data_IF_263467035036
#
_entry.id   IF_263467035036
#
_cell.length_a   1.000
_cell.length_b   1.000
_cell.length_c   1.000
_cell.angle_alpha   90.00
_cell.angle_beta   90.00
_cell.angle_gamma   90.00
#
_symmetry.space_group_name_H-M   'P 1'
#
loop_
_entity.id
_entity.type
_entity.pdbx_description
1 polymer ?
#
# COMPACT_ATOMS: atom_id res chain seq x y z
N UNK A 1 30.98 -14.48 6.35
CA UNK A 1 31.16 -13.30 6.72
C UNK A 1 30.34 -12.16 6.36
N UNK A 2 29.70 -12.00 7.52
CA UNK A 2 28.37 -10.96 7.53
C UNK A 2 28.84 -9.70 7.49
N UNK A 3 28.01 -9.13 6.07
CA UNK A 3 28.41 -7.72 5.52
C UNK A 3 27.13 -7.21 5.80
N UNK A 4 27.50 -5.69 6.18
CA UNK A 4 26.27 -4.90 6.68
C UNK A 4 26.02 -3.72 5.52
N UNK A 5 24.79 -4.26 4.47
CA UNK A 5 24.69 -3.19 3.61
C UNK A 5 23.48 -2.17 4.15
N UNK A 6 24.22 -0.70 3.92
CA UNK A 6 23.07 0.10 4.51
C UNK A 6 22.65 0.84 2.95
N UNK A 7 21.10 0.35 2.44
CA UNK A 7 20.28 0.62 1.07
C UNK A 7 19.77 2.00 1.46
N UNK A 8 20.26 2.77 0.52
CA UNK A 8 19.45 4.12 0.79
C UNK A 8 18.56 3.93 -0.57
N UNK A 9 17.53 3.93 -0.26
CA UNK A 9 16.67 4.18 -1.69
C UNK A 9 15.94 5.79 -1.92
N UNK A 10 15.71 6.14 -3.11
CA UNK A 10 14.80 7.30 -3.06
C UNK A 10 13.47 6.62 -3.64
N UNK A 11 12.24 7.42 -2.54
CA UNK A 11 10.96 7.46 -2.98
C UNK A 11 10.66 8.43 -3.58
N UNK A 12 11.08 8.45 -5.11
CA UNK A 12 10.18 9.54 -5.88
C UNK A 12 8.64 8.86 -6.30
N UNK A 13 7.78 9.77 -5.90
CA UNK A 13 6.35 9.68 -5.77
C UNK A 13 5.76 9.27 -6.83
N UNK A 14 6.57 9.09 -8.07
CA UNK A 14 6.27 8.56 -9.52
C UNK A 14 7.05 7.97 -10.18
N UNK A 15 6.17 6.71 -10.88
CA UNK A 15 6.90 5.75 -11.37
C UNK A 15 8.18 4.95 -11.20
N UNK A 16 7.38 3.49 -10.85
CA UNK A 16 8.31 2.30 -10.22
C UNK A 16 8.88 2.35 -8.98
N UNK A 17 8.43 1.27 -8.13
CA UNK A 17 9.14 0.92 -7.27
C UNK A 17 10.79 0.89 -6.67
N UNK A 18 11.18 2.18 -6.49
CA UNK A 18 12.88 2.03 -6.63
C UNK A 18 13.30 0.85 -5.69
N UNK A 19 12.82 0.44 -4.80
CA UNK A 19 13.08 -0.86 -4.08
C UNK A 19 13.25 -1.61 -4.90
N UNK A 20 11.85 -1.77 -5.72
CA UNK A 20 11.78 -3.55 -6.46
C UNK A 20 13.08 -3.35 -7.69
N UNK A 21 13.23 -2.41 -8.03
CA UNK A 21 14.41 -2.73 -9.33
C UNK A 21 15.60 -2.71 -8.29
N UNK A 22 15.93 -2.38 -7.81
CA UNK A 22 17.07 -2.87 -6.70
C UNK A 22 17.07 -4.78 -6.57
N UNK A 23 15.69 -5.14 -6.34
CA UNK A 23 15.81 -6.71 -5.83
C UNK A 23 15.48 -7.00 -7.38
N UNK A 24 15.64 -6.79 -8.49
CA UNK A 24 15.36 -7.13 -9.72
C UNK A 24 16.97 -7.41 -10.22
N UNK A 25 17.83 -6.19 -10.21
CA UNK A 25 18.97 -5.83 -10.34
C UNK A 25 19.82 -6.67 -9.31
N UNK A 26 19.39 -7.69 -8.06
CA UNK A 26 20.07 -8.78 -7.45
C UNK A 26 21.12 -7.74 -6.39
N UNK A 27 20.67 -6.17 -6.21
CA UNK A 27 21.54 -5.65 -4.98
C UNK A 27 21.43 -6.43 -3.68
N UNK A 28 20.36 -7.33 -3.26
CA UNK A 28 20.56 -7.90 -2.33
C UNK A 28 19.80 -9.12 -1.97
N UNK A 29 20.62 -9.65 -3.50
CA UNK A 29 20.82 -11.20 -3.32
C UNK A 29 21.47 -12.12 -2.16
N UNK A 30 22.40 -11.68 -2.00
CA UNK A 30 23.39 -11.40 -1.00
C UNK A 30 23.33 -11.32 0.67
N UNK A 31 21.62 -10.67 1.23
CA UNK A 31 21.29 -10.18 2.08
C UNK A 31 20.15 -11.23 2.90
N UNK A 32 20.57 -11.64 4.09
CA UNK A 32 20.18 -13.08 4.96
C UNK A 32 18.90 -12.30 5.47
N UNK A 33 19.12 -11.09 5.60
CA UNK A 33 18.10 -10.50 7.41
C UNK A 33 18.07 -8.84 6.54
N UNK A 34 16.73 -8.67 6.54
CA UNK A 34 16.59 -6.66 6.44
C UNK A 34 15.90 -6.08 7.36
N UNK A 35 16.12 -4.94 8.13
CA UNK A 35 15.12 -3.87 8.87
C UNK A 35 15.05 -2.83 8.32
N UNK A 36 13.61 -1.98 8.66
CA UNK A 36 13.56 -0.90 8.00
C UNK A 36 12.86 -0.03 8.81
N UNK A 37 13.00 1.17 8.83
CA UNK A 37 12.79 1.56 9.90
C UNK A 37 11.48 3.20 9.26
N UNK A 38 10.75 3.30 9.88
CA UNK A 38 9.40 4.50 9.58
C UNK A 38 9.17 5.48 10.08
N UNK A 39 9.24 7.23 10.55
CA UNK A 39 8.52 7.90 11.90
C UNK A 39 7.43 7.70 11.86
N UNK A 40 6.42 7.67 12.99
CA UNK A 40 5.23 7.33 13.20
C UNK A 40 4.88 8.78 13.91
N UNK A 41 3.81 9.77 13.09
CA UNK A 41 3.70 10.75 13.86
C UNK A 41 2.79 10.69 15.06
N UNK A 42 2.17 9.08 14.72
CA UNK A 42 0.69 9.59 15.93
C UNK A 42 1.32 8.56 16.70
N UNK A 43 1.94 7.71 17.25
CA UNK A 43 3.26 7.90 18.61
C UNK A 43 4.12 8.74 18.83
N UNK A 44 3.95 8.86 20.32
CA UNK A 44 4.96 9.57 21.09
C UNK A 44 6.47 10.08 20.42
N UNK A 45 7.29 10.28 20.67
CA UNK A 45 8.54 11.15 20.67
C UNK A 45 9.10 9.35 21.47
N UNK A 46 9.89 8.87 21.08
CA UNK A 46 10.98 7.86 22.39
C UNK A 46 10.20 6.53 22.09
N UNK A 47 9.54 6.34 21.70
CA UNK A 47 8.38 5.23 21.48
C UNK A 47 8.91 4.39 20.46
N UNK A 48 9.42 2.96 20.32
CA UNK A 48 9.17 2.50 19.24
C UNK A 48 7.88 1.32 18.57
N UNK A 49 7.22 1.31 17.68
CA UNK A 49 5.91 0.56 17.58
C UNK A 49 6.52 -0.61 16.59
N UNK A 50 6.25 -2.15 16.84
CA UNK A 50 6.46 -3.25 16.30
C UNK A 50 4.95 -3.90 16.19
N UNK A 51 4.45 -4.48 15.10
CA UNK A 51 3.76 -5.13 14.35
C UNK A 51 3.85 -5.90 14.02
N UNK A 52 4.05 -7.70 14.56
CA UNK A 52 4.03 -8.62 14.32
C UNK A 52 3.11 -9.35 12.88
N UNK A 53 3.59 -9.93 12.13
CA UNK A 53 3.04 -10.77 11.13
C UNK A 53 2.97 -9.14 10.07
N UNK A 54 1.59 -9.00 9.83
CA UNK A 54 1.45 -8.06 8.18
C UNK A 54 0.99 -6.95 9.33
N UNK A 55 2.06 -5.46 8.76
CA UNK A 55 1.86 -4.75 9.26
C UNK A 55 1.33 -3.58 8.24
N UNK A 56 1.06 -3.56 7.24
CA UNK A 56 0.89 -2.71 6.25
C UNK A 56 0.22 -3.55 5.35
N UNK A 57 -1.08 -2.52 4.86
CA UNK A 57 -1.67 -3.33 3.46
C UNK A 57 -0.60 -3.04 1.85
N UNK A 58 -1.34 -3.68 0.87
CA UNK A 58 -0.67 -4.14 -0.52
C UNK A 58 -1.56 -2.84 -0.99
N UNK A 59 -0.92 -2.12 -1.97
CA UNK A 59 -1.16 -0.86 -2.68
C UNK A 59 -1.39 -1.59 -4.36
N UNK A 60 -2.39 -1.67 -4.79
CA UNK A 60 -2.69 -1.90 -6.45
C UNK A 60 -2.91 -0.91 -6.63
N UNK A 61 -3.55 -0.62 -8.34
CA UNK A 61 -3.87 0.66 -8.98
C UNK A 61 -4.32 -0.10 -9.89
N UNK A 62 -6.09 0.58 -10.36
CA UNK A 62 -6.33 0.17 -12.11
C UNK A 62 -6.92 1.11 -12.77
N UNK A 63 -6.53 0.93 -13.89
CA UNK A 63 -7.95 1.77 -15.10
C UNK A 63 -8.98 1.07 -15.78
N UNK A 64 -10.27 1.56 -16.22
CA UNK A 64 -10.79 1.04 -16.66
C UNK A 64 -11.26 2.03 -17.48
N UNK A 65 -11.22 1.16 -19.00
CA UNK A 65 -11.81 1.73 -19.96
C UNK A 65 -12.87 1.30 -20.66
N UNK A 66 -14.18 1.84 -20.52
CA UNK A 66 -15.48 1.86 -21.33
C UNK A 66 -15.35 2.23 -22.47
N UNK A 67 -15.83 1.38 -23.83
CA UNK A 67 -15.78 2.00 -25.23
C UNK A 67 -17.29 1.73 -25.16
N UNK A 68 -18.32 2.76 -25.88
CA UNK A 68 -19.61 2.88 -26.09
C UNK A 68 -19.88 2.78 -27.38
N UNK A 69 -20.69 4.20 -27.96
CA UNK A 69 -21.26 4.48 -29.21
C UNK A 69 -21.35 5.87 -28.53
N UNK A 70 -21.10 7.18 -28.94
CA UNK A 70 -21.46 8.17 -29.02
C UNK A 70 -22.73 8.70 -29.78
N UNK A 71 -23.33 9.60 -29.73
CA UNK A 71 -24.38 10.21 -30.34
C UNK A 71 -24.93 11.45 -29.84
N UNK A 72 -26.04 11.83 -30.66
CA UNK A 72 -26.99 13.12 -29.71
C UNK A 72 -27.38 12.51 -28.79
N UNK A 73 -27.51 13.20 -27.75
CA UNK A 73 -28.09 13.06 -26.71
C UNK A 73 -29.65 12.83 -26.36
N UNK A 74 -30.52 13.78 -27.45
CA UNK A 74 -31.86 13.19 -27.88
C UNK A 74 -32.21 12.08 -28.31
N UNK A 75 -31.45 11.01 -28.67
CA UNK A 75 -31.56 10.01 -29.24
C UNK A 75 -30.76 8.62 -29.03
N UNK A 76 -31.37 8.28 -27.73
CA UNK A 76 -30.21 7.59 -26.88
C UNK A 76 -30.19 6.19 -27.71
N UNK A 77 -31.56 5.76 -28.79
CA UNK A 77 -31.86 4.48 -29.11
C UNK A 77 -30.78 4.48 -30.40
N UNK A 78 -29.81 4.80 -30.77
CA UNK A 78 -28.41 4.96 -31.37
C UNK A 78 -27.37 5.05 -31.17
N UNK A 79 -27.10 4.88 -29.34
CA UNK A 79 -26.34 5.20 -29.00
C UNK A 79 -26.04 3.69 -28.07
N UNK A 80 -24.90 3.85 -27.26
CA UNK A 80 -24.42 2.80 -25.86
C UNK A 80 -23.25 3.63 -25.45
N UNK A 81 -24.38 4.27 -24.36
CA UNK A 81 -24.02 5.55 -23.15
C UNK A 81 -23.11 4.60 -22.09
N UNK A 82 -21.74 5.21 -22.48
CA UNK A 82 -20.66 4.62 -21.17
C UNK A 82 -20.74 5.38 -20.04
N UNK A 83 -21.19 6.39 -19.92
CA UNK A 83 -21.54 7.36 -18.62
C UNK A 83 -22.91 6.66 -17.62
N UNK A 84 -23.56 6.02 -18.05
CA UNK A 84 -25.14 5.20 -17.51
C UNK A 84 -24.01 3.61 -17.19
N UNK A 85 -23.56 3.14 -17.94
CA UNK A 85 -22.72 1.89 -18.00
C UNK A 85 -21.65 1.81 -17.01
N UNK A 86 -20.87 3.12 -16.94
CA UNK A 86 -19.68 3.25 -15.89
C UNK A 86 -20.69 3.72 -14.54
N UNK A 87 -21.69 4.40 -14.32
CA UNK A 87 -22.45 4.75 -13.23
C UNK A 87 -22.88 2.71 -12.48
N UNK A 88 -23.27 1.91 -13.10
CA UNK A 88 -23.09 0.94 -13.23
C UNK A 88 -22.24 0.00 -12.79
N UNK A 89 -21.42 -0.26 -13.31
CA UNK A 89 -20.08 -0.24 -12.79
C UNK A 89 -19.43 -0.27 -11.59
N UNK A 90 -19.34 1.30 -11.14
CA UNK A 90 -19.02 1.62 -9.98
C UNK A 90 -20.05 1.30 -9.02
N UNK A 91 -21.14 0.57 -8.75
CA UNK A 91 -22.02 0.80 -8.07
C UNK A 91 -21.89 -1.31 -8.07
N UNK A 92 -21.68 -2.01 -9.22
CA UNK A 92 -21.65 -3.33 -9.14
C UNK A 92 -20.63 -3.79 -8.43
N UNK A 93 -19.48 -3.04 -8.90
CA UNK A 93 -17.65 -3.03 -7.95
C UNK A 93 -17.85 -3.24 -6.34
N UNK A 94 -18.63 -2.39 -5.88
CA UNK A 94 -18.88 -2.77 -4.23
C UNK A 94 -19.46 -4.29 -4.06
N UNK A 95 -19.70 -4.85 -4.77
CA UNK A 95 -20.27 -6.31 -4.81
C UNK A 95 -18.63 -6.81 -4.58
N UNK A 96 -17.73 -6.96 -4.32
CA UNK A 96 -16.13 -7.30 -4.83
C UNK A 96 -15.92 -7.34 -3.09
N UNK A 97 -16.05 -6.25 -2.72
CA UNK A 97 -15.91 -6.42 -1.19
C UNK A 97 -17.17 -7.23 -0.58
N UNK A 98 -18.16 -6.44 -0.82
CA UNK A 98 -19.54 -6.61 0.28
C UNK A 98 -19.74 -8.24 0.37
N UNK A 99 -19.47 -8.75 -0.94
CA UNK A 99 -20.21 -10.43 -1.11
C UNK A 99 -19.54 -11.13 -1.50
N UNK A 100 -18.51 -11.16 -2.36
CA UNK A 100 -17.75 -11.73 -3.05
C UNK A 100 -16.10 -12.47 -2.02
N UNK A 101 -15.79 -11.56 -1.54
CA UNK A 101 -14.55 -12.02 -0.35
C UNK A 101 -15.04 -12.42 1.76
N UNK A 102 -14.19 -12.98 2.12
CA UNK A 102 -14.69 -12.97 3.64
C UNK A 102 -14.21 -11.57 4.08
N UNK A 103 -15.08 -11.17 5.09
CA UNK A 103 -15.51 -9.89 5.68
C UNK A 103 -14.06 -10.08 6.46
N UNK A 104 -13.37 -10.71 7.21
CA UNK A 104 -12.75 -10.57 7.84
C UNK A 104 -11.52 -9.50 7.38
N UNK A 105 -11.57 -10.17 6.42
CA UNK A 105 -10.09 -10.20 5.31
C UNK A 105 -10.52 -9.20 4.23
N UNK A 106 -11.47 -8.38 4.16
CA UNK A 106 -12.08 -7.33 3.27
C UNK A 106 -11.15 -6.55 2.90
N UNK A 107 -10.83 -6.07 1.76
CA UNK A 107 -10.35 -5.22 1.07
C UNK A 107 -10.67 -3.62 1.24
N UNK A 108 -9.73 -2.78 0.74
CA UNK A 108 -10.23 -1.10 0.76
C UNK A 108 -10.07 -1.11 -1.28
N UNK A 109 -11.14 -1.19 -1.71
CA UNK A 109 -11.41 -0.89 -3.22
C UNK A 109 -12.44 0.74 -3.20
N UNK A 110 -11.18 1.39 -4.18
CA UNK A 110 -11.77 2.40 -4.49
C UNK A 110 -12.03 3.47 -5.59
N UNK A 111 -12.76 3.76 -6.13
CA UNK A 111 -13.06 4.39 -7.46
C UNK A 111 -12.89 5.56 -7.08
N UNK A 112 -11.33 6.36 -7.76
CA UNK A 112 -11.05 7.57 -7.49
C UNK A 112 -11.18 8.84 -8.83
N UNK A 113 -11.46 7.95 -9.90
CA UNK A 113 -11.70 9.13 -11.26
C UNK A 113 -12.75 8.17 -12.29
N UNK A 114 -13.27 9.07 -12.35
CA UNK A 114 -14.53 8.68 -13.40
C UNK A 114 -14.56 10.12 -14.42
N UNK A 115 -14.26 9.85 -15.27
CA UNK A 115 -13.86 11.01 -16.91
C UNK A 115 -14.93 10.18 -18.19
N UNK A 116 -15.41 11.16 -18.41
CA UNK A 116 -16.90 11.31 -20.03
C UNK A 116 -17.80 12.36 -20.64
N UNK A 117 -16.92 12.09 -21.63
CA UNK A 117 -17.70 13.63 -22.68
C UNK A 117 -16.75 15.26 -22.13
N UNK A 118 -17.69 15.61 -22.59
CA UNK A 118 -17.39 17.35 -22.42
C UNK A 118 -18.52 18.77 -22.65
N UNK A 119 -19.60 17.89 -23.20
CA UNK A 119 -21.00 18.37 -24.05
C UNK A 119 -22.45 18.19 -23.50
N UNK A 120 -22.94 19.68 -23.41
CA UNK A 120 -24.66 18.64 -22.64
C UNK A 120 -25.57 18.01 -23.00
N UNK A 121 -25.71 17.79 -24.69
CA UNK A 121 -26.07 17.20 -25.67
C UNK A 121 -25.59 16.19 -26.51
N UNK A 122 -24.55 15.63 -25.95
CA UNK A 122 -23.73 14.46 -26.71
C UNK A 122 -23.51 13.28 -25.71
N UNK A 123 -23.42 11.77 -25.94
CA UNK A 123 -23.35 10.88 -25.28
C UNK A 123 -22.18 10.61 -25.75
N UNK A 124 -20.87 10.53 -25.01
CA UNK A 124 -19.40 10.69 -25.41
C UNK A 124 -19.37 9.14 -25.99
N UNK A 125 -18.21 8.79 -26.51
CA UNK A 125 -17.76 7.30 -27.07
C UNK A 125 -17.25 6.24 -26.28
N UNK A 126 -16.67 6.66 -25.05
CA UNK A 126 -15.86 6.24 -23.68
C UNK A 126 -16.04 7.16 -22.54
N UNK A 127 -15.64 6.34 -21.70
CA UNK A 127 -15.25 6.85 -20.43
C UNK A 127 -14.46 5.95 -19.91
N UNK A 128 -13.55 6.95 -18.63
CA UNK A 128 -12.77 6.36 -17.76
C UNK A 128 -12.74 6.34 -16.69
N UNK A 129 -12.41 5.24 -15.93
CA UNK A 129 -12.60 4.63 -14.59
C UNK A 129 -11.21 4.63 -13.89
N UNK A 130 -10.20 5.01 -12.87
CA UNK A 130 -9.43 4.49 -12.40
C UNK A 130 -9.51 4.40 -10.53
N UNK A 131 -8.84 3.40 -10.06
CA UNK A 131 -9.25 3.23 -8.62
C UNK A 131 -7.54 2.86 -8.26
N UNK A 132 -8.11 2.28 -6.63
CA UNK A 132 -7.04 1.60 -5.91
C UNK A 132 -7.65 0.73 -5.36
N UNK A 133 -7.11 -0.51 -5.02
CA UNK A 133 -7.23 -2.11 -4.12
C UNK A 133 -6.00 -1.77 -2.89
N UNK A 134 -6.18 -1.79 -1.39
CA UNK A 134 -5.49 -2.27 -0.50
C UNK A 134 -6.11 -3.16 0.13
N UNK A 135 -5.13 -4.19 0.62
CA UNK A 135 -5.65 -5.10 1.67
C UNK A 135 -4.34 -5.62 2.34
N UNK A 136 -4.89 -6.13 3.86
CA UNK A 136 -3.46 -6.76 4.44
C UNK A 136 -3.75 -8.46 4.13
N UNK A 137 -3.91 -9.15 3.29
CA UNK A 137 -4.15 -10.27 2.77
C UNK A 137 -4.06 -10.39 1.04
N UNK A 138 -3.05 -11.33 1.17
CA UNK A 138 -2.41 -11.41 -0.21
C UNK A 138 -3.21 -12.62 -0.52
N UNK A 139 -3.82 -13.61 -0.68
CA UNK A 139 -4.93 -14.56 -1.45
C UNK A 139 -5.92 -13.53 -1.38
N UNK A 140 -6.83 -12.57 -0.75
CA UNK A 140 -7.79 -11.42 -1.45
C UNK A 140 -6.76 -10.49 -2.69
N UNK A 141 -5.19 -10.26 -2.19
CA UNK A 141 -5.18 -9.39 -3.23
C UNK A 141 -4.75 -10.14 -4.84
N UNK A 142 -4.91 -11.18 -4.69
CA UNK A 142 -4.34 -12.24 -6.16
C UNK A 142 -6.22 -12.41 -6.23
N UNK A 143 -7.16 -12.83 -5.61
CA UNK A 143 -8.34 -12.41 -6.13
C UNK A 143 -9.35 -11.78 -6.49
N UNK A 144 -8.62 -10.39 -6.53
CA UNK A 144 -9.46 -8.83 -6.62
C UNK A 144 -9.50 -8.93 -8.46
N UNK A 145 -8.50 -9.12 -8.77
CA UNK A 145 -8.70 -8.32 -10.43
C UNK A 145 -9.93 -9.65 -11.19
N UNK A 146 -9.58 -10.91 -10.82
CA UNK A 146 -10.59 -11.53 -11.69
C UNK A 146 -12.09 -11.72 -11.06
N UNK A 147 -12.11 -11.22 -10.08
CA UNK A 147 -13.46 -11.06 -9.56
C UNK A 147 -14.13 -9.69 -9.54
N UNK A 148 -12.94 -8.47 -9.74
CA UNK A 148 -13.70 -7.54 -10.76
C UNK A 148 -13.68 -7.58 -12.09
N UNK A 149 -12.73 -8.14 -12.75
CA UNK A 149 -12.83 -8.53 -14.54
C UNK A 149 -14.23 -8.95 -14.68
N UNK A 150 -14.69 -10.08 -14.03
CA UNK A 150 -15.38 -10.67 -14.09
C UNK A 150 -17.07 -9.84 -14.15
N UNK A 151 -17.04 -8.80 -13.03
CA UNK A 151 -18.50 -8.11 -12.94
C UNK A 151 -18.12 -6.75 -13.67
N UNK A 152 -16.97 -6.40 -14.11
CA UNK A 152 -16.96 -5.38 -15.01
C UNK A 152 -17.50 -5.85 -16.52
N UNK A 153 -17.00 -6.86 -16.94
CA UNK A 153 -17.79 -7.40 -18.23
C UNK A 153 -18.57 -7.79 -18.37
N UNK A 154 -19.39 -8.47 -16.95
CA UNK A 154 -20.86 -8.86 -17.17
C UNK A 154 -21.32 -7.50 -17.67
N UNK A 155 -21.25 -6.59 -16.29
CA UNK A 155 -22.27 -5.39 -17.04
C UNK A 155 -21.81 -4.55 -17.94
N UNK A 156 -20.76 -4.62 -18.34
CA UNK A 156 -20.34 -3.94 -20.11
C UNK A 156 -21.34 -5.13 -21.10
N UNK A 157 -20.82 -6.23 -20.69
CA UNK A 157 -21.72 -6.69 -21.89
C UNK A 157 -23.02 -7.13 -22.19
N UNK A 158 -23.57 -6.91 -20.79
CA UNK A 158 -25.36 -6.52 -21.02
C UNK A 158 -25.47 -5.55 -21.47
N UNK A 159 -24.65 -4.33 -21.98
CA UNK A 159 -25.31 -3.27 -22.59
C UNK A 159 -24.56 -3.25 -23.98
N UNK A 160 -24.12 -4.00 -24.71
CA UNK A 160 -24.02 -4.33 -25.70
C UNK A 160 -22.49 -3.62 -25.75
N UNK A 161 -21.55 -2.73 -25.05
CA UNK A 161 -20.22 -2.13 -25.00
C UNK A 161 -19.11 -3.51 -24.88
N UNK A 162 -18.26 -2.67 -25.08
CA UNK A 162 -17.17 -3.27 -24.79
C UNK A 162 -15.71 -2.68 -23.48
N UNK A 163 -15.16 -3.25 -23.14
CA UNK A 163 -14.32 -2.58 -21.60
C UNK A 163 -12.85 -3.02 -21.87
N UNK A 164 -12.04 -2.34 -21.76
CA UNK A 164 -10.68 -2.76 -21.14
C UNK A 164 -10.27 -2.03 -19.93
N UNK A 165 -9.58 -2.97 -19.00
CA UNK A 165 -9.34 -2.93 -18.05
C UNK A 165 -7.65 -3.56 -18.09
N UNK A 166 -6.99 -2.34 -17.50
CA UNK A 166 -5.32 -2.31 -16.83
C UNK A 166 -5.12 -2.36 -15.59
N UNK A 167 -4.31 -3.19 -14.90
CA UNK A 167 -4.23 -3.67 -13.69
C UNK A 167 -2.41 -3.18 -13.47
N UNK A 168 -1.77 -2.16 -12.32
CA UNK A 168 -0.88 -1.80 -12.34
C UNK A 168 -1.01 -1.83 -10.39
N UNK A 169 0.27 -3.63 -10.84
CA UNK A 169 0.61 -4.14 -9.61
C UNK A 169 1.31 -2.94 -9.03
N UNK A 170 1.18 -2.77 -7.48
CA UNK A 170 1.83 -1.65 -6.55
C UNK A 170 2.92 -2.77 -5.65
N UNK A 171 2.69 -1.91 -4.17
CA UNK A 171 3.54 -2.50 -3.06
C UNK A 171 2.63 -4.18 -2.93
N UNK A 172 3.34 -5.11 -2.32
CA UNK A 172 3.01 -5.94 -1.33
C UNK A 172 2.72 -5.77 -0.40
N UNK A 173 1.78 -6.53 0.78
CA UNK A 173 1.68 -6.75 1.77
C UNK A 173 2.99 -6.58 2.63
N UNK A 174 3.24 -5.96 3.67
CA UNK A 174 4.06 -5.56 4.37
C UNK A 174 4.43 -6.88 5.68
N UNK A 175 5.24 -7.47 5.36
CA UNK A 175 4.69 -8.68 6.72
C UNK A 175 6.14 -8.69 7.63
N UNK A 176 6.52 -8.71 8.89
CA UNK A 176 7.10 -8.55 9.83
C UNK A 176 7.34 -9.87 10.27
N UNK A 177 8.51 -10.69 9.82
CA UNK A 177 9.05 -12.36 10.00
C UNK A 177 9.01 -12.41 11.19
N UNK A 178 8.75 -13.68 11.63
CA UNK A 178 8.79 -13.97 13.17
C UNK A 178 10.42 -14.09 13.74
N UNK A 179 11.34 -14.49 12.97
CA UNK A 179 12.89 -14.39 13.24
C UNK A 179 13.50 -13.19 13.23
N UNK A 180 13.08 -12.18 12.48
CA UNK A 180 13.81 -10.57 12.67
C UNK A 180 13.04 -10.07 13.80
N UNK A 181 11.89 -10.52 13.82
CA UNK A 181 11.03 -9.63 14.95
C UNK A 181 11.94 -10.09 16.10
N UNK A 182 12.02 -11.93 16.47
CA UNK A 182 12.78 -11.91 17.68
C UNK A 182 14.14 -11.27 18.00
N UNK A 183 15.02 -10.68 17.24
CA UNK A 183 16.03 -9.89 16.95
C UNK A 183 15.93 -8.65 17.46
N UNK A 184 14.80 -7.88 16.75
CA UNK A 184 14.04 -6.41 16.99
C UNK A 184 14.11 -6.78 18.60
N UNK A 185 12.69 -7.95 19.20
CA UNK A 185 12.79 -7.43 19.90
C UNK A 185 13.54 -7.40 21.30
N UNK A 186 14.42 -8.37 21.50
CA UNK A 186 15.93 -8.39 21.77
C UNK A 186 16.81 -6.94 22.04
N UNK A 187 16.98 -6.19 20.73
CA UNK A 187 18.09 -5.88 20.33
C UNK A 187 17.26 -4.28 21.02
N UNK A 188 15.99 -3.96 21.41
CA UNK A 188 15.32 -2.98 21.58
C UNK A 188 15.22 -3.22 23.05
N UNK A 189 15.17 -4.37 23.77
CA UNK A 189 15.39 -4.67 25.48
C UNK A 189 16.48 -5.03 25.52
N UNK A 190 17.51 -4.94 25.56
CA UNK A 190 18.95 -4.27 25.93
C UNK A 190 19.08 -2.98 26.18
N UNK A 191 19.13 -2.29 24.28
CA UNK A 191 19.30 -1.12 24.57
C UNK A 191 18.94 0.35 24.73
N UNK A 192 17.18 -0.37 25.44
CA UNK A 192 16.30 0.93 25.50
C UNK A 192 15.56 0.61 26.74
N UNK A 193 15.18 1.83 27.31
CA UNK A 193 14.21 1.45 28.89
C UNK A 193 13.20 0.87 28.54
N UNK A 194 12.19 -0.16 29.78
CA UNK A 194 11.48 -0.67 29.73
C UNK A 194 10.15 0.05 29.30
N UNK A 195 8.77 -0.49 28.52
CA UNK A 195 8.12 0.10 27.50
C UNK A 195 8.45 1.18 26.35
N UNK A 196 10.17 1.22 26.37
CA UNK A 196 10.02 1.96 24.81
C UNK A 196 9.51 1.23 23.58
N UNK A 197 9.51 -0.48 23.29
CA UNK A 197 9.12 -1.24 22.71
C UNK A 197 7.24 -1.21 23.05
N UNK A 198 6.60 -1.15 21.66
CA UNK A 198 5.22 -0.97 21.79
C UNK A 198 4.49 -2.39 20.50
N UNK A 199 3.73 -2.82 20.92
CA UNK A 199 3.34 -3.82 20.15
C UNK A 199 2.16 -3.63 19.85
N UNK A 200 1.56 -3.29 18.42
CA UNK A 200 0.90 -3.17 17.98
C UNK A 200 -0.29 -4.32 17.39
N UNK A 201 -1.58 -3.88 17.93
CA UNK A 201 -2.48 -4.80 17.75
C UNK A 201 -3.10 -5.22 15.65
N UNK A 202 -3.25 -3.71 15.50
CA UNK A 202 -3.49 -3.63 14.10
C UNK A 202 -2.63 -3.33 12.77
N UNK A 203 -2.64 -3.97 11.62
CA UNK A 203 -1.93 -3.52 10.69
C UNK A 203 -2.49 -2.00 10.17
N UNK A 204 -1.87 -0.88 9.14
CA UNK A 204 -1.95 -0.11 8.99
C UNK A 204 -2.68 0.15 7.68
N UNK A 205 -3.72 0.18 7.14
CA UNK A 205 -3.96 0.58 5.87
C UNK A 205 -3.00 1.86 4.63
N UNK A 206 -1.71 2.32 5.38
CA UNK A 206 -0.93 2.78 4.51
C UNK A 206 -0.35 1.33 3.29
N UNK A 207 0.59 1.53 2.97
CA UNK A 207 1.70 0.66 1.95
C UNK A 207 3.00 1.48 2.05
N UNK A 208 3.84 0.15 2.03
CA UNK A 208 5.23 0.48 2.47
C UNK A 208 5.97 -0.56 1.15
N UNK A 209 6.78 0.13 0.18
CA UNK A 209 7.87 -0.50 -0.67
C UNK A 209 9.13 -0.94 -0.07
N UNK A 210 9.22 -1.35 1.38
CA UNK A 210 9.81 -2.28 1.88
C UNK A 210 9.81 -3.78 1.95
N UNK A 211 7.85 -3.89 1.72
CA UNK A 211 7.74 -5.32 1.08
C UNK A 211 8.04 -5.85 -0.46
N UNK A 212 8.86 -5.02 -1.34
CA UNK A 212 9.82 -5.67 -1.92
C UNK A 212 10.83 -5.94 -1.55
N UNK A 213 11.43 -5.96 -0.79
CA UNK A 213 12.71 -6.22 -0.16
C UNK A 213 12.01 -7.76 1.01
N UNK A 214 10.96 -7.74 1.34
CA UNK A 214 10.27 -8.78 2.11
C UNK A 214 9.89 -9.95 1.32
N UNK A 215 9.35 -9.69 0.29
CA UNK A 215 9.33 -10.51 -0.85
C UNK A 215 10.42 -11.69 -0.82
N UNK A 216 11.40 -11.52 -0.39
CA UNK A 216 12.46 -12.43 -1.17
C UNK A 216 13.58 -12.54 -0.02
N UNK A 217 13.30 -11.82 1.33
CA UNK A 217 14.14 -11.53 2.45
C UNK A 217 13.69 -11.27 3.74
N UNK A 218 14.00 -12.26 4.70
CA UNK A 218 13.18 -12.18 5.80
C UNK A 218 13.64 -10.89 6.67
N UNK A 219 12.28 -10.19 7.15
CA UNK A 219 12.70 -8.36 7.66
C UNK A 219 11.26 -8.11 8.30
N UNK A 220 12.33 -7.10 9.41
CA UNK A 220 11.81 -6.82 10.61
C UNK A 220 11.39 -4.70 10.18
N UNK A 221 10.59 -4.21 10.06
CA UNK A 221 10.31 -2.96 9.67
C UNK A 221 9.03 -2.21 11.27
N UNK A 222 10.30 -1.18 11.48
CA UNK A 222 10.05 -0.53 13.11
C UNK A 222 9.13 0.89 12.85
N UNK A 223 8.50 1.26 13.26
CA UNK A 223 8.14 2.86 13.29
C UNK A 223 8.84 3.26 14.78
N UNK A 224 9.04 4.52 14.58
CA UNK A 224 9.87 5.48 15.25
C UNK A 224 9.07 7.07 15.27
N UNK A 225 8.21 6.49 16.88
CA UNK A 225 7.70 7.77 17.47
C UNK A 225 7.98 9.09 16.96
N UNK A 226 7.49 9.77 16.82
CA UNK A 226 8.09 11.49 16.37
C UNK A 226 6.69 12.11 16.68
N UNK A 227 6.14 11.91 17.46
CA UNK A 227 4.39 12.70 17.60
C UNK A 227 5.10 13.98 19.00
N UNK A 228 4.81 15.18 19.23
CA UNK A 228 5.39 15.82 20.38
C UNK A 228 4.00 17.01 20.13
N UNK A 229 3.11 17.21 20.84
CA UNK A 229 1.92 18.05 20.83
C UNK A 229 2.64 19.49 21.63
N UNK A 230 3.66 19.54 22.30
CA UNK A 230 4.63 21.16 22.91
C UNK A 230 5.17 20.96 21.68
N UNK A 231 5.79 20.81 20.79
CA UNK A 231 6.42 21.14 19.56
C UNK A 231 5.35 21.04 18.59
N UNK A 232 4.18 21.31 18.79
CA UNK A 232 3.46 20.75 17.40
C UNK A 232 3.57 20.15 16.44
N UNK A 233 4.08 18.58 16.81
CA UNK A 233 4.43 17.76 16.01
C UNK A 233 3.13 16.88 16.07
N UNK A 234 1.76 17.02 15.47
CA UNK A 234 0.86 16.74 15.74
C UNK A 234 -0.23 15.80 14.60
N UNK A 235 0.64 16.57 13.12
CA UNK A 235 -0.01 16.27 12.09
C UNK A 235 0.76 15.06 11.22
N UNK A 236 -0.11 14.58 10.76
CA UNK A 236 0.07 12.71 9.88
C UNK A 236 1.08 13.39 8.83
N UNK A 237 1.45 12.46 8.37
CA UNK A 237 2.00 12.12 7.15
C UNK A 237 1.27 12.87 5.83
N UNK A 238 1.93 12.91 4.89
CA UNK A 238 1.23 13.72 3.87
C UNK A 238 0.31 15.34 3.72
N UNK A 239 0.32 15.25 4.97
CA UNK A 239 -0.20 16.85 5.76
C UNK A 239 0.93 18.02 5.50
N UNK A 240 0.39 19.00 4.55
CA UNK A 240 1.25 20.23 4.42
C UNK A 240 2.08 20.76 5.99
N UNK A 241 1.33 20.53 6.99
CA UNK A 241 1.85 20.81 8.22
C UNK A 241 2.76 19.82 9.22
N UNK A 242 3.37 18.43 8.14
CA UNK A 242 3.87 18.02 8.76
C UNK A 242 4.81 18.38 9.67
N UNK A 243 5.52 17.97 10.31
CA UNK A 243 6.60 18.23 11.17
C UNK A 243 6.58 16.95 11.85
N UNK A 244 8.23 16.88 12.73
CA UNK A 244 8.71 15.53 13.85
C UNK A 244 9.16 16.30 14.45
N UNK A 245 9.13 16.14 16.01
CA UNK A 245 10.05 16.00 16.89
C UNK A 245 11.44 15.13 16.49
N UNK A 246 12.56 16.16 16.12
CA UNK A 246 13.61 15.58 15.94
C UNK A 246 14.54 14.99 16.77
N UNK A 247 14.32 14.78 18.13
CA UNK A 247 14.51 14.12 18.86
C UNK A 247 14.50 12.60 18.69
N UNK A 248 13.52 12.06 17.40
CA UNK A 248 13.09 10.84 17.24
C UNK A 248 14.54 10.18 16.25
N UNK A 249 14.78 11.27 15.78
CA UNK A 249 16.36 10.97 14.76
C UNK A 249 16.72 10.04 15.87
N UNK A 250 17.63 10.80 17.13
CA UNK A 250 18.47 9.53 17.69
C UNK A 250 17.96 8.39 18.11
N UNK A 251 16.32 8.39 18.55
CA UNK A 251 15.74 6.97 18.57
C UNK A 251 15.84 6.10 17.24
N UNK A 252 15.81 6.79 16.55
CA UNK A 252 16.33 6.39 14.66
C UNK A 252 17.47 5.25 14.78
N UNK A 253 18.51 6.63 14.71
CA UNK A 253 19.84 5.84 14.27
C UNK A 253 20.35 5.01 16.06
N UNK A 254 20.06 4.99 17.31
CA UNK A 254 20.20 3.95 18.34
C UNK A 254 19.34 2.78 18.18
N UNK A 255 18.29 2.47 17.26
CA UNK A 255 17.42 1.92 16.76
C UNK A 255 18.47 0.52 15.79
N UNK A 256 18.87 1.78 14.94
CA UNK A 256 19.50 1.11 13.83
C UNK A 256 21.23 0.10 14.28
N UNK A 257 21.44 1.05 15.47
CA UNK A 257 22.62 0.51 15.87
C UNK A 257 22.26 -0.77 16.95
N UNK A 258 21.55 -0.65 17.62
CA UNK A 258 20.91 -2.02 18.51
C UNK A 258 20.42 -3.52 17.42
N UNK A 259 20.04 -3.16 16.36
CA UNK A 259 19.71 -4.07 15.80
C UNK A 259 21.27 -4.46 15.38
N UNK A 260 21.79 -3.90 14.87
CA UNK A 260 23.21 -4.60 13.90
C UNK A 260 24.08 -4.81 15.05
N UNK A 261 24.01 -4.33 16.32
CA UNK A 261 25.13 -4.85 17.30
C UNK A 261 24.44 -6.41 17.61
N UNK A 262 22.93 -6.93 17.69
CA UNK A 262 22.78 -8.35 18.01
C UNK A 262 23.05 -9.18 16.88
N UNK A 263 22.91 -8.66 15.70
CA UNK A 263 23.37 -9.14 14.72
C UNK A 263 24.65 -9.83 14.90
N UNK A 264 25.54 -9.22 15.51
CA UNK A 264 27.30 -9.39 15.10
C UNK A 264 27.19 -10.24 16.68
N UNK A 265 26.67 -10.41 18.15
CA UNK A 265 26.30 -10.93 18.55
C UNK A 265 26.02 -12.55 18.71
N UNK A 266 25.20 -12.79 17.35
CA UNK A 266 24.65 -14.01 16.98
C UNK A 266 25.85 -14.83 15.75
N UNK A 267 26.97 -14.40 15.81
CA UNK A 267 28.29 -14.53 14.87
C UNK A 267 29.21 -15.53 15.94
#
# INVERSE_FOLDING_TARGET
>A
MAALSLSFSRQRRCRRAARRELVEKGVVDDVEKIFGLHVFPTSPTGKITLKEGVYVASSDNFDITLYGQGGHGSMPQFCIDPVVIGAEVVTALQNVVARNLDPINAPVLTIATFQAGDSYNVIPDSARLAGTVRTHNQQVREQVPQLMQRIVEGVVSAHGARCEIRWQQGYAVGNNHADTNAIAKAAIAKHFAEGTLQLADRALFGSEDFSSYQEKIPGTFLFIGCGNEEKGAVWNVHNPHFRIDEAALAVGVKTHIALVSALFEEM
#
